data_IF_995182895316
#
_entry.id   IF_995182895316
#
_cell.length_a   1.000
_cell.length_b   1.000
_cell.length_c   1.000
_cell.angle_alpha   90.00
_cell.angle_beta   90.00
_cell.angle_gamma   90.00
#
_symmetry.space_group_name_H-M   'P 1'
#
loop_
_entity.id
_entity.type
_entity.pdbx_description
1 polymer ?
#
# COMPACT_ATOMS: atom_id res chain seq x y z
N UNK A 1 13.86 2.49 -37.19
CA UNK A 1 13.84 1.48 -36.84
C UNK A 1 13.03 0.35 -35.51
N UNK A 2 12.99 -1.17 -35.89
CA UNK A 2 12.17 -1.71 -34.76
C UNK A 2 12.59 -2.33 -33.81
N UNK A 3 12.30 -2.48 -33.07
CA UNK A 3 13.19 -2.74 -31.62
C UNK A 3 11.90 -3.79 -30.79
N UNK A 4 12.35 -5.30 -31.37
CA UNK A 4 11.71 -6.41 -30.96
C UNK A 4 12.23 -7.10 -29.28
N UNK A 5 11.74 -7.09 -28.70
CA UNK A 5 11.92 -7.24 -27.26
C UNK A 5 11.60 -9.00 -27.18
N UNK A 6 12.52 -9.73 -26.58
CA UNK A 6 12.78 -11.57 -26.32
C UNK A 6 12.58 -11.44 -24.77
N UNK A 7 11.64 -12.55 -24.12
CA UNK A 7 11.46 -12.58 -22.78
C UNK A 7 11.74 -11.45 -21.97
N UNK A 8 11.30 -10.65 -22.14
CA UNK A 8 11.32 -9.17 -21.57
C UNK A 8 11.27 -9.58 -19.46
N UNK A 9 11.98 -9.00 -18.75
CA UNK A 9 11.11 -9.53 -17.09
C UNK A 9 10.72 -7.62 -17.17
N UNK A 10 9.77 -8.14 -16.96
CA UNK A 10 8.97 -6.55 -16.84
C UNK A 10 8.79 -6.18 -15.23
N UNK A 11 9.42 -7.72 -13.93
CA UNK A 11 9.70 -6.81 -12.83
C UNK A 11 8.17 -6.63 -12.17
N UNK A 12 7.48 -7.17 -13.32
CA UNK A 12 5.83 -7.15 -12.17
C UNK A 12 5.28 -8.66 -11.99
N UNK A 13 4.69 -8.40 -10.40
CA UNK A 13 4.22 -10.13 -10.12
C UNK A 13 3.15 -10.05 -10.66
N UNK A 14 2.52 -11.47 -10.69
CA UNK A 14 1.36 -11.84 -10.79
C UNK A 14 1.32 -13.53 -11.33
N UNK A 15 0.27 -13.92 -11.82
CA UNK A 15 0.34 -15.69 -12.00
C UNK A 15 -1.12 -15.70 -13.22
N UNK A 16 -0.10 -16.66 -14.20
CA UNK A 16 -1.15 -16.70 -15.21
C UNK A 16 -2.23 -17.65 -14.51
N UNK A 17 -3.38 -17.40 -15.56
CA UNK A 17 -4.57 -18.15 -14.96
C UNK A 17 -5.60 -18.40 -16.21
N UNK A 18 -6.57 -19.93 -16.45
CA UNK A 18 -6.89 -20.29 -17.49
C UNK A 18 -7.50 -19.32 -18.42
N UNK A 19 -8.07 -19.74 -19.19
CA UNK A 19 -8.77 -18.58 -20.27
C UNK A 19 -10.60 -19.31 -19.72
N UNK A 20 -11.33 -18.05 -19.85
CA UNK A 20 -12.89 -18.40 -18.84
C UNK A 20 -13.62 -17.75 -20.14
N UNK A 21 -14.24 -16.44 -20.16
CA UNK A 21 -15.09 -16.01 -21.11
C UNK A 21 -14.32 -15.73 -22.65
N UNK A 22 -12.90 -16.19 -22.37
CA UNK A 22 -12.68 -16.06 -24.08
C UNK A 22 -11.09 -17.17 -24.09
N UNK A 23 -10.73 -17.45 -24.84
CA UNK A 23 -9.74 -18.76 -25.25
C UNK A 23 -8.00 -18.24 -25.19
N UNK A 24 -7.78 -16.99 -24.69
CA UNK A 24 -6.63 -16.63 -24.11
C UNK A 24 -6.68 -16.56 -22.54
N UNK A 25 -5.45 -16.86 -22.12
CA UNK A 25 -5.08 -17.43 -20.68
C UNK A 25 -4.98 -15.87 -20.10
N UNK A 26 -5.96 -15.72 -18.90
CA UNK A 26 -5.33 -14.46 -18.33
C UNK A 26 -4.44 -14.33 -17.27
N UNK A 27 -4.44 -12.96 -16.66
CA UNK A 27 -3.28 -12.55 -15.53
C UNK A 27 -3.95 -12.42 -14.64
N UNK A 28 -3.55 -12.37 -13.54
CA UNK A 28 -4.41 -12.26 -12.39
C UNK A 28 -3.84 -10.10 -11.98
N UNK A 29 -4.93 -10.14 -11.31
CA UNK A 29 -4.43 -8.51 -11.19
C UNK A 29 -2.79 -8.19 -10.56
N UNK A 30 -2.33 -7.42 -11.33
CA UNK A 30 -0.54 -7.41 -11.02
C UNK A 30 -0.66 -6.66 -9.09
N UNK A 31 0.17 -7.67 -8.50
CA UNK A 31 0.21 -7.51 -7.32
C UNK A 31 1.04 -6.42 -6.87
N UNK A 32 1.81 -6.40 -7.57
CA UNK A 32 3.00 -4.83 -7.58
C UNK A 32 4.22 -5.73 -8.60
N UNK A 33 4.95 -4.35 -8.27
CA UNK A 33 6.66 -4.71 -8.76
C UNK A 33 7.70 -5.14 -7.74
N UNK A 34 8.21 -6.19 -8.26
CA UNK A 34 9.61 -6.39 -7.55
C UNK A 34 10.16 -5.16 -6.82
N UNK A 35 10.32 -4.14 -7.52
CA UNK A 35 10.74 -3.02 -7.12
C UNK A 35 10.00 -2.17 -6.14
N UNK A 36 8.25 -2.25 -6.05
CA UNK A 36 7.59 -1.69 -5.05
C UNK A 36 7.73 -2.38 -4.03
N UNK A 37 8.26 -3.57 -3.62
CA UNK A 37 8.20 -4.81 -1.88
C UNK A 37 9.08 -4.12 -1.28
N UNK A 38 8.74 -3.83 0.03
CA UNK A 38 9.10 -3.23 0.93
C UNK A 38 9.54 -4.37 1.89
N UNK A 39 10.69 -4.68 2.40
CA UNK A 39 11.20 -5.53 3.65
C UNK A 39 11.16 -4.63 4.97
N UNK A 40 10.32 -4.90 5.57
CA UNK A 40 10.15 -4.49 7.17
C UNK A 40 10.34 -5.52 8.29
N UNK A 41 11.19 -5.40 8.93
CA UNK A 41 11.57 -6.26 10.23
C UNK A 41 11.79 -7.36 9.48
N UNK A 42 11.98 -7.94 8.25
CA UNK A 42 12.01 -9.09 8.05
C UNK A 42 10.89 -9.68 7.51
N UNK A 43 9.90 -8.98 7.04
CA UNK A 43 8.47 -8.95 6.26
C UNK A 43 8.51 -8.79 5.40
N UNK A 44 8.32 -9.39 3.83
CA UNK A 44 7.97 -8.89 3.03
C UNK A 44 6.68 -8.27 2.72
N UNK A 45 6.25 -7.07 2.43
CA UNK A 45 5.42 -6.24 2.35
C UNK A 45 5.14 -5.73 1.24
N UNK A 46 3.97 -5.71 0.57
CA UNK A 46 3.12 -4.68 -0.80
C UNK A 46 2.77 -3.52 -0.47
N UNK A 47 2.51 -2.30 -1.10
CA UNK A 47 1.22 -1.63 -0.61
C UNK A 47 0.33 -1.61 -1.15
N UNK A 48 -0.04 -2.71 -1.91
CA UNK A 48 -1.64 -3.18 -2.30
C UNK A 48 -2.00 -4.46 -1.09
N UNK A 49 -1.05 -4.66 -0.44
CA UNK A 49 -1.90 -5.69 0.71
C UNK A 49 -1.88 -4.68 1.78
N UNK A 50 -1.50 -3.43 2.15
CA UNK A 50 -1.95 -2.54 2.70
C UNK A 50 -3.16 -1.21 2.61
N UNK A 51 -3.11 -1.79 0.93
CA UNK A 51 -4.52 -0.62 0.48
C UNK A 51 -5.38 -1.78 0.35
N UNK A 52 -5.61 -2.90 0.96
CA UNK A 52 -6.49 -4.01 1.24
C UNK A 52 -6.99 -3.79 2.73
N UNK A 53 -6.30 -3.32 3.43
CA UNK A 53 -6.50 -3.28 4.88
C UNK A 53 -7.26 -2.05 4.91
N UNK A 54 -6.79 -1.07 4.20
CA UNK A 54 -7.46 0.47 4.41
C UNK A 54 -8.41 0.41 3.57
N UNK A 55 -8.71 0.11 2.63
CA UNK A 55 -10.21 0.06 2.20
C UNK A 55 -11.44 -0.42 2.74
N UNK A 56 -10.88 -1.45 3.72
CA UNK A 56 -11.92 -1.51 4.83
C UNK A 56 -12.52 -0.76 5.67
N UNK A 57 -12.23 0.31 6.01
CA UNK A 57 -11.86 1.02 7.28
C UNK A 57 -12.67 2.55 5.95
N UNK A 58 -14.30 2.04 5.97
CA UNK A 58 -15.27 2.90 5.91
C UNK A 58 -14.88 4.68 6.20
N UNK A 59 -14.63 4.99 7.27
CA UNK A 59 -14.16 6.29 8.21
C UNK A 59 -12.55 6.69 7.29
N UNK A 60 -12.11 6.25 6.59
CA UNK A 60 -11.04 6.40 5.69
C UNK A 60 -10.92 6.88 4.48
N UNK A 61 -10.39 7.63 4.03
CA UNK A 61 -10.16 7.91 2.45
C UNK A 61 -9.34 7.01 1.97
N UNK A 62 -9.73 6.67 0.35
CA UNK A 62 -8.47 5.84 -0.02
C UNK A 62 -7.29 6.26 -0.40
N UNK A 63 -6.93 7.28 0.10
CA UNK A 63 -5.65 8.15 0.18
C UNK A 63 -4.99 7.92 1.05
N UNK A 64 -3.72 7.20 0.70
CA UNK A 64 -2.93 6.94 1.35
C UNK A 64 -1.05 6.91 0.91
N UNK A 65 0.10 6.95 2.15
CA UNK A 65 1.16 6.82 1.47
C UNK A 65 1.97 6.40 2.97
N UNK A 66 2.87 5.66 2.45
CA UNK A 66 3.89 4.87 3.29
C UNK A 66 4.98 5.37 3.64
N UNK A 67 5.67 5.90 4.88
CA UNK A 67 6.75 6.64 4.98
C UNK A 67 7.47 4.99 5.70
N UNK A 68 9.05 4.90 5.48
CA UNK A 68 9.40 3.94 6.36
C UNK A 68 10.72 5.03 6.70
N UNK A 69 10.98 4.52 7.97
CA UNK A 69 11.95 4.78 8.62
C UNK A 69 12.90 3.89 9.93
N UNK A 70 14.02 4.41 10.18
CA UNK A 70 14.40 3.54 11.31
C UNK A 70 14.42 4.50 12.79
N UNK A 71 14.06 3.72 13.72
CA UNK A 71 13.90 4.02 14.85
C UNK A 71 15.47 3.22 15.32
N UNK A 72 16.37 3.79 16.07
CA UNK A 72 17.85 2.77 15.98
C UNK A 72 17.73 1.80 15.18
N UNK A 73 18.43 0.66 15.13
CA UNK A 73 18.03 -0.52 14.26
C UNK A 73 16.66 -0.71 13.77
N UNK A 74 15.86 -0.47 14.45
CA UNK A 74 14.38 -1.38 13.54
C UNK A 74 14.15 -0.22 12.71
N UNK A 75 13.23 -1.06 12.09
CA UNK A 75 12.48 -0.41 10.72
C UNK A 75 11.01 0.48 11.44
N UNK A 76 10.89 1.22 11.20
CA UNK A 76 9.33 1.73 11.38
C UNK A 76 8.49 2.19 10.11
N UNK A 77 7.63 1.53 10.41
CA UNK A 77 6.01 1.84 9.12
C UNK A 77 5.38 2.89 9.60
N UNK A 78 5.37 3.81 9.00
CA UNK A 78 4.08 4.62 9.06
C UNK A 78 3.04 5.22 8.18
N UNK A 79 1.67 5.03 8.46
CA UNK A 79 0.59 4.41 7.03
C UNK A 79 -0.12 6.22 7.35
N UNK A 80 0.39 7.12 6.31
CA UNK A 80 -0.07 8.18 6.76
C UNK A 80 -2.02 8.17 5.91
N UNK A 81 -2.76 8.67 6.16
CA UNK A 81 -4.25 8.12 5.94
C UNK A 81 -5.02 9.42 5.99
N UNK A 82 -6.10 9.69 5.48
CA UNK A 82 -7.03 10.77 5.75
C UNK A 82 -8.24 10.24 6.02
N UNK A 83 -8.87 10.79 6.97
CA UNK A 83 -10.57 10.69 6.90
C UNK A 83 -10.99 10.78 6.08
N UNK A 84 -12.43 10.31 5.66
CA UNK A 84 -13.21 11.37 4.61
C UNK A 84 -13.85 12.22 5.12
N UNK A 85 -14.30 13.24 3.78
CA UNK A 85 -14.63 14.45 4.50
C UNK A 85 -15.97 14.77 5.36
N UNK A 86 -17.14 13.57 5.11
CA UNK A 86 -18.01 13.57 6.13
C UNK A 86 -17.68 12.96 7.59
N UNK A 87 -16.49 12.48 7.53
CA UNK A 87 -15.89 11.39 9.28
C UNK A 87 -15.43 12.45 9.61
N UNK A 88 -14.46 13.78 8.76
CA UNK A 88 -13.40 14.46 9.29
C UNK A 88 -13.93 15.16 10.56
N UNK A 89 -14.88 15.64 11.09
CA UNK A 89 -15.23 16.03 12.51
C UNK A 89 -15.17 15.17 13.67
N UNK A 90 -15.68 13.81 13.12
CA UNK A 90 -16.04 12.47 14.18
C UNK A 90 -14.65 11.98 14.73
N UNK A 91 -13.97 12.31 15.63
CA UNK A 91 -12.47 11.91 16.06
C UNK A 91 -12.45 10.68 16.53
N UNK A 92 -13.76 9.97 17.21
CA UNK A 92 -13.94 8.78 17.69
C UNK A 92 -13.80 7.79 16.51
N UNK A 93 -14.50 8.26 16.48
CA UNK A 93 -14.79 6.99 14.38
C UNK A 93 -13.31 6.92 14.12
N UNK A 94 -12.76 8.23 13.71
CA UNK A 94 -11.76 8.29 12.81
C UNK A 94 -10.69 7.37 13.63
N UNK A 95 -10.28 7.73 15.23
CA UNK A 95 -9.26 6.58 16.73
C UNK A 95 -9.81 5.22 16.14
N UNK A 96 -10.99 4.98 16.29
CA UNK A 96 -11.67 3.43 16.09
C UNK A 96 -11.26 2.94 14.95
N UNK A 97 -11.54 3.72 13.85
CA UNK A 97 -10.49 3.24 12.09
C UNK A 97 -9.51 3.36 12.35
N UNK A 98 -8.52 3.87 12.56
CA UNK A 98 -6.75 4.09 13.12
C UNK A 98 -7.12 2.71 13.56
N UNK A 99 -7.08 2.69 14.99
CA UNK A 99 -7.05 1.54 15.80
C UNK A 99 -6.98 -0.06 15.06
N UNK A 100 -8.27 -0.05 14.21
CA UNK A 100 -8.67 -1.70 13.38
C UNK A 100 -8.16 -1.85 12.62
N UNK A 101 -7.37 -0.93 11.61
CA UNK A 101 -6.67 -0.94 10.47
C UNK A 101 -4.99 -0.94 11.16
N UNK A 102 -4.48 -0.95 12.07
CA UNK A 102 -2.88 -1.07 12.87
C UNK A 102 -3.32 -2.42 12.83
N UNK A 103 -4.63 -3.15 13.93
CA UNK A 103 -4.74 -4.66 14.07
C UNK A 103 -4.65 -5.44 12.79
N UNK A 104 -5.35 -4.69 11.94
CA UNK A 104 -5.18 -5.57 10.61
C UNK A 104 -4.28 -5.66 9.85
N UNK A 105 -3.62 -4.81 10.07
CA UNK A 105 -2.24 -4.81 9.12
C UNK A 105 -0.71 -5.59 10.31
N UNK A 106 -1.31 -5.95 11.68
CA UNK A 106 -0.71 -6.39 12.25
C UNK A 106 -0.57 -8.17 12.15
N UNK A 107 -2.22 -8.30 12.50
CA UNK A 107 -2.51 -9.93 12.32
C UNK A 107 -2.85 -10.40 10.91
N UNK A 108 -2.96 -9.89 9.73
CA UNK A 108 -3.18 -10.37 8.38
C UNK A 108 -1.79 -10.49 7.76
N UNK A 109 -0.95 -9.29 7.58
CA UNK A 109 0.17 -8.83 7.02
C UNK A 109 1.52 -8.84 7.93
N UNK A 110 1.67 -8.89 9.18
CA UNK A 110 2.49 -9.28 10.12
C UNK A 110 3.45 -8.64 9.94
N UNK A 111 3.18 -6.95 10.13
CA UNK A 111 4.01 -6.13 10.45
C UNK A 111 2.93 -5.24 11.29
N UNK A 112 4.04 -4.24 11.96
CA UNK A 112 3.32 -3.07 13.00
C UNK A 112 3.19 -1.84 12.10
N UNK A 113 2.55 -0.91 11.71
CA UNK A 113 1.91 -0.03 11.11
C UNK A 113 2.04 0.99 12.48
N UNK A 114 2.64 2.18 12.26
CA UNK A 114 1.89 3.42 12.94
C UNK A 114 1.20 4.44 11.96
N UNK A 115 -0.15 4.29 12.56
CA UNK A 115 -1.06 5.06 11.54
C UNK A 115 -1.28 6.54 12.11
N UNK A 116 -0.73 7.23 11.44
CA UNK A 116 -0.74 9.00 11.02
C UNK A 116 -1.92 9.55 10.27
N UNK A 117 -2.79 9.64 10.99
CA UNK A 117 -4.05 10.36 10.51
C UNK A 117 -4.04 11.88 10.04
N UNK A 118 -3.71 12.19 9.05
CA UNK A 118 -3.25 13.44 8.59
C UNK A 118 -5.30 14.07 8.44
N UNK A 119 -5.18 15.62 8.11
CA UNK A 119 -6.32 16.15 7.88
C UNK A 119 -6.69 15.95 6.37
N UNK A 120 -7.75 15.82 5.95
CA UNK A 120 -8.37 15.99 4.25
C UNK A 120 -7.28 16.97 3.66
N UNK A 121 -7.21 16.23 2.65
CA UNK A 121 -5.89 16.68 1.75
C UNK A 121 -4.58 17.07 1.86
N UNK A 122 -3.82 16.41 3.52
CA UNK A 122 -2.56 16.47 3.70
C UNK A 122 -1.87 15.94 2.94
N UNK A 123 -2.41 14.56 2.38
CA UNK A 123 -1.68 13.91 1.19
C UNK A 123 -1.49 14.12 -0.08
N UNK A 124 0.11 14.90 -0.82
CA UNK A 124 0.09 15.02 -2.09
C UNK A 124 -0.40 14.53 -2.84
N UNK A 125 -1.88 14.99 -4.05
CA UNK A 125 -2.60 14.31 -4.92
C UNK A 125 -1.26 13.90 -5.81
N UNK A 126 -1.86 13.00 -6.51
CA UNK A 126 -0.98 12.72 -7.55
C UNK A 126 -1.29 12.91 -8.69
N UNK A 127 -0.59 14.27 -9.35
CA UNK A 127 -0.49 14.58 -10.95
C UNK A 127 -0.41 13.18 -12.30
N UNK A 128 -0.21 12.28 -11.40
CA UNK A 128 0.66 11.08 -12.25
C UNK A 128 0.57 9.72 -11.50
N UNK A 129 1.84 8.85 -11.41
CA UNK A 129 1.94 7.66 -10.73
C UNK A 129 2.03 7.97 -9.26
N UNK A 130 1.20 7.44 -8.44
CA UNK A 130 0.98 7.61 -7.43
C UNK A 130 1.78 7.57 -6.68
N UNK A 131 2.97 8.24 -6.11
CA UNK A 131 4.41 7.31 -4.82
C UNK A 131 3.77 7.21 -3.46
N UNK A 132 3.55 5.95 -3.57
CA UNK A 132 2.89 5.42 -2.59
C UNK A 132 3.88 4.77 -1.00
N UNK A 133 5.21 5.02 -1.43
CA UNK A 133 6.17 4.66 -0.47
C UNK A 133 7.75 5.58 -0.98
N UNK A 134 7.46 6.42 0.75
CA UNK A 134 8.93 6.87 0.57
C UNK A 134 9.39 6.36 1.71
N UNK A 135 10.76 6.47 1.17
CA UNK A 135 11.90 5.47 1.89
C UNK A 135 12.83 6.11 2.28
N UNK A 136 13.14 6.65 3.71
CA UNK A 136 13.80 7.27 4.42
C UNK A 136 14.79 6.92 4.73
N UNK A 137 15.04 5.27 4.69
CA UNK A 137 15.68 4.76 5.84
C UNK A 137 17.23 4.93 5.03
N UNK A 138 17.96 5.87 5.91
CA UNK A 138 19.82 6.05 5.53
C UNK A 138 19.99 4.62 4.84
N UNK A 139 20.73 4.26 3.61
CA UNK A 139 21.29 3.06 2.89
C UNK A 139 22.42 2.87 3.86
#
# INVERSE_FOLDING_TARGET
EALPIIRYRTRDLTRLLPGTARTMRRMEKITGRSDDMMIVRGVNVFPTQIEEQLLKQRALAPHYQIVLTKEGPLDVLTLNVEPCPETAPDTATIQAAGQALAHDIKSLIGVTAVINVLPVNGIERSVGKARRVIDKRKG
#
